data_IF_187879493658
#
_entry.id   IF_187879493658
#
_cell.length_a   1.000
_cell.length_b   1.000
_cell.length_c   1.000
_cell.angle_alpha   90.00
_cell.angle_beta   90.00
_cell.angle_gamma   90.00
#
_symmetry.space_group_name_H-M   'P 1'
#
loop_
_entity.id
_entity.type
_entity.pdbx_description
1 polymer ?
#
# COMPACT_ATOMS: atom_id res chain seq x y z
N UNK A 1 -9.67 -21.14 4.30
CA UNK A 1 -10.97 -20.58 3.42
C UNK A 1 -10.45 -18.91 3.69
N UNK A 2 -10.04 -17.94 2.86
CA UNK A 2 -10.30 -15.98 2.92
C UNK A 2 -11.62 -16.03 2.15
N UNK A 3 -11.95 -15.92 3.36
CA UNK A 3 -13.72 -15.22 3.67
C UNK A 3 -13.28 -13.61 2.80
N UNK A 4 -12.88 -12.58 1.95
CA UNK A 4 -12.77 -11.40 1.75
C UNK A 4 -14.35 -10.36 2.30
N UNK A 5 -14.24 -9.40 3.07
CA UNK A 5 -15.19 -9.13 3.39
C UNK A 5 -16.33 -8.33 2.65
N UNK A 6 -17.43 -8.54 2.96
CA UNK A 6 -18.85 -7.72 2.14
C UNK A 6 -18.26 -5.87 2.01
N UNK A 7 -18.31 -5.63 1.02
CA UNK A 7 -17.92 -4.21 0.71
C UNK A 7 -18.73 -3.41 0.12
N UNK A 8 -18.84 -1.75 -0.53
CA UNK A 8 -19.91 -1.56 -1.84
C UNK A 8 -18.04 -1.16 -2.49
N UNK A 9 -19.08 -1.47 -3.96
CA UNK A 9 -18.32 -1.20 -5.27
C UNK A 9 -17.30 0.13 -5.40
N UNK A 10 -15.91 -0.14 -4.89
CA UNK A 10 -14.74 1.14 -5.23
C UNK A 10 -13.43 1.00 -4.24
N UNK A 11 -13.47 0.19 -3.36
CA UNK A 11 -12.42 0.61 -2.27
C UNK A 11 -11.49 -0.87 -2.12
N UNK A 12 -12.22 -1.98 -3.17
CA UNK A 12 -10.92 -2.84 -3.15
C UNK A 12 -9.63 -2.84 -3.10
N UNK A 13 -8.84 -2.28 -2.58
CA UNK A 13 -7.11 -2.54 -2.34
C UNK A 13 -7.19 -3.74 -1.93
N UNK A 14 -6.30 -4.22 -2.92
CA UNK A 14 -5.99 -5.81 -2.79
C UNK A 14 -4.57 -5.90 -2.44
N UNK A 15 -4.89 -5.58 -1.38
CA UNK A 15 -3.30 -5.87 0.06
C UNK A 15 -3.36 -7.37 0.43
N UNK A 16 -2.63 -7.76 -0.83
CA UNK A 16 -1.46 -8.81 -0.65
C UNK A 16 -0.52 -9.31 0.44
N UNK A 17 -1.14 -9.74 2.05
CA UNK A 17 -0.56 -9.84 2.95
C UNK A 17 0.22 -10.58 2.53
N UNK A 18 1.41 -11.23 2.29
CA UNK A 18 2.94 -12.02 2.63
C UNK A 18 3.39 -12.17 3.72
N UNK A 19 3.12 -13.65 4.43
CA UNK A 19 3.44 -14.27 5.25
C UNK A 19 5.16 -14.53 5.30
N UNK A 20 6.29 -13.99 6.34
CA UNK A 20 7.70 -14.49 6.45
C UNK A 20 7.55 -15.22 7.29
N UNK A 21 9.41 -16.14 7.17
CA UNK A 21 9.27 -17.20 8.02
C UNK A 21 9.39 -16.63 9.18
N UNK A 22 9.91 -15.82 9.76
CA UNK A 22 9.61 -15.08 11.18
C UNK A 22 8.61 -14.82 11.77
N UNK A 23 7.48 -15.21 10.91
CA UNK A 23 5.89 -15.19 11.42
C UNK A 23 5.68 -13.60 11.28
N UNK A 24 5.85 -12.67 11.02
CA UNK A 24 6.07 -11.24 10.61
C UNK A 24 4.45 -11.18 9.08
N UNK A 25 3.94 -10.49 8.80
CA UNK A 25 3.35 -10.43 7.49
C UNK A 25 3.56 -9.05 7.33
N UNK A 26 4.07 -8.67 5.37
CA UNK A 26 4.04 -7.89 4.82
C UNK A 26 3.13 -7.66 3.85
N UNK A 27 2.67 -6.52 3.18
CA UNK A 27 1.96 -6.09 1.73
C UNK A 27 2.69 -4.86 0.87
N UNK A 28 2.22 -5.31 0.11
CA UNK A 28 3.02 -3.94 -0.76
C UNK A 28 2.01 -3.43 -2.32
N UNK A 29 1.82 -2.38 -2.17
CA UNK A 29 0.85 -2.44 -3.31
C UNK A 29 2.05 -0.91 -4.34
N UNK A 30 1.14 -0.66 -5.51
CA UNK A 30 1.91 0.07 -6.50
C UNK A 30 0.46 1.19 -6.59
N UNK A 31 0.71 2.84 -6.11
CA UNK A 31 -0.36 3.81 -6.53
C UNK A 31 0.23 4.51 -7.35
N UNK A 32 -0.35 5.18 -8.63
CA UNK A 32 -0.55 6.05 -9.22
C UNK A 32 -1.25 7.80 -8.38
N UNK A 33 0.02 8.39 -8.19
CA UNK A 33 -0.57 9.63 -7.49
C UNK A 33 0.43 10.44 -7.80
N UNK A 34 0.07 12.18 -7.74
CA UNK A 34 0.59 13.22 -8.07
C UNK A 34 1.78 13.54 -6.87
N UNK A 35 2.49 14.28 -6.77
CA UNK A 35 3.81 14.58 -6.12
C UNK A 35 3.54 15.29 -4.90
N UNK A 36 2.13 15.46 -4.72
CA UNK A 36 1.37 16.40 -3.33
C UNK A 36 0.56 14.89 -2.83
N UNK A 37 -0.53 14.23 -3.59
CA UNK A 37 -1.09 13.23 -3.06
C UNK A 37 0.02 12.43 -2.22
N UNK A 38 1.24 12.00 -2.97
CA UNK A 38 2.35 11.35 -2.62
C UNK A 38 2.79 11.89 -0.85
N UNK A 39 2.93 12.48 -0.34
CA UNK A 39 3.25 13.63 0.10
C UNK A 39 2.14 13.37 1.56
N UNK A 40 1.14 13.76 1.39
CA UNK A 40 -0.13 13.46 2.31
C UNK A 40 -0.29 11.80 2.68
N UNK A 41 -0.23 11.22 1.96
CA UNK A 41 -0.20 9.45 2.05
C UNK A 41 1.11 9.06 2.75
N UNK A 42 2.21 9.69 2.33
CA UNK A 42 3.43 9.78 3.36
C UNK A 42 3.51 10.09 4.82
N UNK A 43 2.67 11.23 5.18
CA UNK A 43 2.35 11.67 6.15
C UNK A 43 1.47 10.61 6.85
N UNK A 44 0.00 10.88 6.29
CA UNK A 44 -0.77 10.03 6.92
C UNK A 44 -0.35 8.55 7.21
N UNK A 45 0.47 7.78 6.16
CA UNK A 45 0.88 6.25 6.84
C UNK A 45 2.08 6.28 7.92
N UNK A 46 3.00 7.70 8.12
CA UNK A 46 3.75 7.64 8.91
C UNK A 46 3.06 7.50 10.72
N UNK A 47 2.09 8.89 10.41
CA UNK A 47 1.06 8.52 11.97
C UNK A 47 0.71 7.23 12.23
N UNK A 48 -0.13 7.18 11.37
CA UNK A 48 -0.51 5.55 11.57
C UNK A 48 0.33 4.31 11.66
N UNK A 49 1.46 4.04 11.28
CA UNK A 49 2.49 3.18 11.21
C UNK A 49 2.97 3.24 13.00
N UNK A 50 2.87 4.74 13.70
CA UNK A 50 3.73 4.83 15.11
C UNK A 50 2.54 4.57 15.67
N UNK A 51 1.01 4.98 15.15
CA UNK A 51 0.17 3.99 16.61
C UNK A 51 -0.42 2.95 16.33
N UNK A 52 -0.01 2.67 15.29
CA UNK A 52 -0.51 1.20 14.90
C UNK A 52 1.01 -0.18 15.46
N UNK A 53 1.68 0.44 15.71
CA UNK A 53 3.29 0.16 16.00
C UNK A 53 3.82 -1.37 14.65
N UNK A 54 3.46 -0.79 13.64
CA UNK A 54 4.67 -1.13 12.16
C UNK A 54 5.34 -0.45 11.42
N UNK A 55 5.79 -1.01 10.37
CA UNK A 55 6.82 -0.47 9.63
C UNK A 55 6.15 0.00 8.29
N UNK A 56 5.89 0.67 7.65
CA UNK A 56 5.98 1.46 6.03
C UNK A 56 6.52 2.20 5.36
N UNK A 57 6.84 2.12 4.29
CA UNK A 57 7.94 2.95 3.65
C UNK A 57 7.07 2.75 2.26
N UNK A 58 7.33 4.24 1.59
CA UNK A 58 7.04 4.22 0.54
C UNK A 58 8.29 4.96 -0.45
N UNK A 59 8.62 4.34 -1.83
CA UNK A 59 9.73 4.43 -2.68
C UNK A 59 8.86 4.67 -4.03
N UNK A 60 9.82 5.58 -4.77
CA UNK A 60 8.88 6.07 -5.97
C UNK A 60 9.63 5.10 -6.95
N UNK A 61 8.84 4.53 -7.72
CA UNK A 61 8.82 3.95 -9.17
C UNK A 61 9.09 4.16 -9.93
N UNK A 62 10.43 4.52 -10.50
CA UNK A 62 10.58 4.64 -11.88
C UNK A 62 9.74 4.13 -12.94
N UNK A 63 9.29 4.36 -13.47
CA UNK A 63 8.42 3.83 -14.99
C UNK A 63 9.20 3.48 -15.72
N UNK A 64 10.20 2.58 -16.15
CA UNK A 64 10.59 2.74 -17.54
C UNK A 64 10.27 1.95 -18.90
N UNK A 65 8.43 1.72 -18.96
CA UNK A 65 7.85 1.01 -19.66
C UNK A 65 7.53 2.36 -20.80
N UNK A 66 7.12 1.78 -21.89
CA UNK A 66 6.63 2.52 -23.31
C UNK A 66 5.20 2.88 -23.18
N UNK A 67 5.33 4.17 -22.82
CA UNK A 67 3.75 5.05 -22.98
C UNK A 67 3.32 4.52 -23.80
N UNK A 68 2.01 3.74 -23.94
CA UNK A 68 1.16 3.87 -24.97
C UNK A 68 -0.11 4.38 -24.71
N UNK A 69 0.29 5.82 -25.60
CA UNK A 69 -1.31 6.54 -25.49
C UNK A 69 -2.46 6.19 -26.54
#
# INVERSE_FOLDING_TARGET
>A
MLLLPEGEPGDVWFTRWQRHPDRTYSCGESIRATEGEVAEFAHAIEQLAREENFVASIAPRSYHGLHVN
#
